data_IF_678528813085
#
_entry.id   IF_678528813085
#
_cell.length_a   1.000
_cell.length_b   1.000
_cell.length_c   1.000
_cell.angle_alpha   90.00
_cell.angle_beta   90.00
_cell.angle_gamma   90.00
#
_symmetry.space_group_name_H-M   'P 1'
#
loop_
_entity.id
_entity.type
_entity.pdbx_description
1 polymer ?
#
# COMPACT_ATOMS: atom_id res chain seq x y z
N UNK A 1 1.96 -16.22 0.19
CA UNK A 1 2.19 -15.84 1.79
C UNK A 1 2.29 -17.47 2.23
N UNK A 2 1.44 -18.62 1.66
CA UNK A 2 1.50 -19.71 2.01
C UNK A 2 3.05 -20.49 1.92
N UNK A 3 3.44 -19.87 0.82
CA UNK A 3 4.82 -20.68 0.10
C UNK A 3 6.36 -19.91 0.41
N UNK A 4 5.81 -18.70 1.28
CA UNK A 4 6.84 -17.88 1.63
C UNK A 4 7.12 -18.33 3.56
N UNK A 5 6.11 -18.77 4.17
CA UNK A 5 6.68 -18.66 5.38
C UNK A 5 5.58 -20.18 6.50
N UNK A 6 6.04 -20.38 7.19
CA UNK A 6 5.42 -21.40 8.20
C UNK A 6 4.09 -21.02 8.75
N UNK A 7 3.05 -21.61 8.83
CA UNK A 7 1.79 -20.86 9.47
C UNK A 7 1.68 -21.04 10.39
N UNK A 8 2.71 -21.57 11.53
CA UNK A 8 2.89 -21.28 13.08
C UNK A 8 3.85 -20.31 13.12
N UNK A 9 4.36 -19.69 12.54
CA UNK A 9 5.88 -18.44 12.66
C UNK A 9 4.47 -17.37 13.48
N UNK A 10 5.57 -17.01 14.38
CA UNK A 10 4.69 -15.57 15.52
C UNK A 10 4.67 -14.66 14.48
N UNK A 11 3.42 -13.49 14.00
CA UNK A 11 3.43 -12.64 13.40
C UNK A 11 4.31 -11.68 13.92
N UNK A 12 5.02 -11.06 15.08
CA UNK A 12 5.73 -10.22 15.25
C UNK A 12 7.15 -10.89 14.71
N UNK A 13 7.57 -11.80 14.96
CA UNK A 13 8.85 -12.80 14.09
C UNK A 13 9.19 -12.03 13.22
N UNK A 14 10.36 -11.78 12.73
CA UNK A 14 11.34 -11.73 11.74
C UNK A 14 10.80 -12.76 10.65
N UNK A 15 10.33 -13.70 10.77
CA UNK A 15 10.00 -15.18 9.99
C UNK A 15 8.44 -14.79 9.24
N UNK A 16 7.95 -13.51 9.89
CA UNK A 16 6.53 -13.30 8.73
C UNK A 16 6.81 -12.29 7.65
N UNK A 17 5.84 -12.32 7.07
CA UNK A 17 5.98 -11.98 5.86
C UNK A 17 5.02 -10.59 5.94
N UNK A 18 4.85 -9.23 4.72
CA UNK A 18 4.25 -8.19 5.02
C UNK A 18 4.39 -8.36 3.39
N UNK A 19 3.36 -8.07 2.74
CA UNK A 19 2.89 -8.35 1.38
C UNK A 19 2.23 -6.53 1.12
N UNK A 20 2.54 -5.67 0.09
CA UNK A 20 1.96 -4.64 -0.53
C UNK A 20 1.79 -5.19 -2.10
N UNK A 21 0.39 -5.58 -2.21
CA UNK A 21 -0.23 -6.01 -3.72
C UNK A 21 -1.54 -4.98 -4.53
N UNK A 22 -1.36 -4.94 -6.13
CA UNK A 22 -2.26 -4.18 -6.85
C UNK A 22 -2.78 -5.41 -7.50
N UNK A 23 -4.12 -4.60 -7.90
CA UNK A 23 -4.82 -5.52 -8.41
C UNK A 23 -4.67 -5.21 -10.18
N UNK A 24 -4.83 -6.29 -10.87
CA UNK A 24 -4.32 -6.01 -12.47
C UNK A 24 -5.04 -5.08 -13.59
N UNK A 25 -6.28 -4.48 -12.65
CA UNK A 25 -6.59 -3.19 -13.15
C UNK A 25 -6.36 -1.86 -12.62
N UNK A 26 -5.05 -2.05 -11.36
CA UNK A 26 -5.29 -0.43 -10.61
C UNK A 26 -4.12 -0.06 -11.48
N UNK A 27 -4.08 1.71 -11.53
CA UNK A 27 -3.03 2.37 -12.20
C UNK A 27 -4.03 2.29 -13.63
N UNK A 28 -4.96 1.52 -14.05
CA UNK A 28 -5.79 2.15 -15.59
C UNK A 28 -6.70 2.65 -15.27
N UNK A 29 -7.65 3.26 -16.40
CA UNK A 29 -8.97 3.62 -16.51
C UNK A 29 -9.92 2.86 -16.15
N UNK A 30 -9.73 1.68 -15.54
CA UNK A 30 -11.03 0.98 -15.19
C UNK A 30 -11.33 1.51 -14.01
N UNK A 31 -13.02 1.68 -13.74
CA UNK A 31 -13.94 2.04 -12.97
C UNK A 31 -12.92 1.33 -11.51
N UNK A 32 -13.21 2.29 -10.32
CA UNK A 32 -12.54 1.42 -8.65
C UNK A 32 -11.06 0.81 -8.48
N UNK A 33 -10.63 1.02 -9.49
CA UNK A 33 -8.87 0.59 -9.96
C UNK A 33 -7.50 1.03 -9.38
N UNK A 34 -7.97 1.72 -8.29
CA UNK A 34 -7.07 2.58 -7.13
C UNK A 34 -6.66 1.54 -5.73
N UNK A 35 -7.35 0.92 -5.46
CA UNK A 35 -6.74 -0.04 -4.28
C UNK A 35 -5.75 -1.08 -4.64
N UNK A 36 -4.98 -0.89 -3.45
CA UNK A 36 -4.13 -2.33 -2.84
C UNK A 36 -4.08 -2.53 -1.78
N UNK A 37 -3.82 -4.00 -1.58
CA UNK A 37 -3.74 -4.63 -0.31
C UNK A 37 -2.61 -5.03 0.79
N UNK A 38 -2.41 -4.66 1.76
CA UNK A 38 -1.20 -5.11 2.94
C UNK A 38 -1.82 -6.54 2.84
N UNK A 39 -1.03 -7.54 2.80
CA UNK A 39 -1.33 -8.74 3.43
C UNK A 39 -0.03 -9.19 4.62
N UNK A 40 -0.65 -9.88 5.53
CA UNK A 40 0.69 -10.73 6.67
C UNK A 40 -0.34 -11.54 7.12
N UNK A 41 0.61 -12.28 8.33
CA UNK A 41 -0.14 -12.88 9.51
C UNK A 41 -0.46 -12.04 10.53
N UNK A 42 -1.42 -11.40 10.99
CA UNK A 42 -1.97 -10.50 11.62
C UNK A 42 -2.05 -10.84 12.98
N UNK A 43 -1.15 -9.97 13.87
CA UNK A 43 -1.27 -9.91 15.33
C UNK A 43 -2.10 -9.87 16.24
N UNK A 44 -2.81 -9.79 15.87
CA UNK A 44 -4.29 -9.79 16.93
C UNK A 44 -5.08 -11.44 16.96
N UNK A 45 -5.68 -11.55 15.86
CA UNK A 45 -5.97 -13.11 15.54
C UNK A 45 -5.30 -14.20 15.05
N UNK A 46 -3.83 -14.04 14.97
CA UNK A 46 -3.03 -15.30 14.66
C UNK A 46 -3.18 -15.95 13.51
N UNK A 47 -3.98 -14.85 12.60
CA UNK A 47 -4.89 -15.53 11.33
C UNK A 47 -4.18 -14.75 10.01
N UNK A 48 -4.59 -15.43 8.69
CA UNK A 48 -4.49 -14.48 7.59
C UNK A 48 -4.80 -13.20 7.71
N UNK A 49 -4.07 -12.06 7.78
CA UNK A 49 -5.21 -10.53 7.22
C UNK A 49 -4.53 -10.34 5.96
N UNK A 50 -5.85 -9.55 5.61
CA UNK A 50 -5.44 -8.66 4.50
C UNK A 50 -6.65 -7.42 4.23
N UNK A 51 -5.57 -6.50 4.81
CA UNK A 51 -6.23 -5.02 4.45
C UNK A 51 -5.59 -4.31 3.24
N UNK A 52 -7.15 -3.52 3.00
CA UNK A 52 -6.57 -2.70 1.61
C UNK A 52 -6.67 -0.94 1.91
N UNK A 53 -6.87 -0.41 1.03
CA UNK A 53 -7.03 1.10 1.34
C UNK A 53 -6.92 1.50 -0.50
N UNK A 54 -7.46 2.57 -0.36
CA UNK A 54 -7.75 3.50 -1.26
C UNK A 54 -6.45 4.61 -2.26
N UNK A 55 -6.95 5.42 -2.86
CA UNK A 55 -6.38 6.13 -2.71
C UNK A 55 -4.82 6.42 -4.04
N UNK A 56 -3.92 7.10 -4.02
CA UNK A 56 -3.17 6.74 -5.30
C UNK A 56 -1.63 6.11 -5.37
N UNK A 57 -2.02 5.81 -3.98
CA UNK A 57 -0.30 4.55 -3.55
C UNK A 57 -0.33 3.34 -4.33
N UNK A 58 -1.96 2.94 -4.57
CA UNK A 58 -1.81 1.45 -5.43
C UNK A 58 -1.38 1.58 -6.78
N UNK A 59 -1.77 2.93 -7.30
CA UNK A 59 -1.47 3.55 -8.92
C UNK A 59 0.16 3.56 -9.06
N UNK A 60 0.54 4.19 -7.80
CA UNK A 60 1.65 4.91 -8.02
C UNK A 60 2.61 3.59 -8.47
N UNK A 61 2.18 2.25 -7.30
CA UNK A 61 3.11 1.26 -7.42
C UNK A 61 3.02 0.97 -8.65
N UNK A 62 1.92 0.52 -9.07
CA UNK A 62 1.72 -0.04 -10.90
C UNK A 62 2.52 1.14 -11.87
N UNK A 63 2.76 2.28 -11.99
CA UNK A 63 3.13 3.37 -12.26
C UNK A 63 4.90 3.18 -12.68
N UNK A 64 5.44 2.42 -11.61
CA UNK A 64 6.69 2.05 -10.93
C UNK A 64 6.87 1.17 -11.91
N UNK A 65 5.96 0.20 -12.39
CA UNK A 65 6.35 -0.98 -12.50
C UNK A 65 6.41 -2.49 -12.05
N UNK A 66 5.59 -2.28 -10.65
CA UNK A 66 5.51 -3.24 -9.66
C UNK A 66 3.78 -3.45 -9.24
N UNK A 67 3.70 -4.83 -9.47
CA UNK A 67 2.69 -5.54 -9.01
C UNK A 67 1.94 -5.70 -7.48
N UNK A 68 3.67 -6.23 -6.74
CA UNK A 68 3.72 -6.71 -5.53
C UNK A 68 5.20 -6.20 -4.91
N UNK A 69 5.26 -5.86 -3.79
CA UNK A 69 6.10 -5.83 -2.58
C UNK A 69 6.56 -6.48 -1.52
N UNK A 70 7.32 -7.53 -1.48
CA UNK A 70 7.63 -8.66 -0.32
C UNK A 70 8.51 -7.97 0.73
N UNK A 71 8.40 -7.91 2.00
CA UNK A 71 9.05 -7.56 3.02
C UNK A 71 9.22 -8.94 3.68
N UNK A 72 10.74 -9.47 3.52
CA UNK A 72 10.56 -10.30 4.29
C UNK A 72 12.47 -10.21 5.45
N UNK A 73 12.19 -10.52 6.68
CA UNK A 73 13.29 -10.81 7.62
C UNK A 73 12.85 -9.39 8.59
N UNK A 74 13.76 -8.57 9.18
CA UNK A 74 14.01 -7.77 10.23
C UNK A 74 14.80 -6.79 9.85
N UNK A 75 15.08 -4.86 10.17
CA UNK A 75 16.07 -4.60 9.72
C UNK A 75 16.55 -4.03 10.69
N UNK A 76 17.98 -3.93 11.27
CA UNK A 76 18.88 -3.67 12.69
C UNK A 76 17.97 -1.76 13.16
N UNK A 77 17.80 -1.20 11.79
CA UNK A 77 17.22 0.03 12.29
C UNK A 77 16.20 0.54 12.01
N UNK A 78 15.75 1.62 12.05
CA UNK A 78 14.29 2.13 11.01
C UNK A 78 14.92 2.19 10.22
N UNK A 79 14.04 1.88 8.81
CA UNK A 79 14.26 2.12 7.51
C UNK A 79 12.83 2.10 7.25
N UNK A 80 13.19 3.01 5.80
CA UNK A 80 12.18 3.29 5.02
C UNK A 80 12.40 2.44 3.67
N UNK A 81 11.69 2.01 2.63
CA UNK A 81 11.69 2.02 1.11
C UNK A 81 11.27 3.04 0.26
N UNK A 82 12.34 3.23 -0.53
CA UNK A 82 12.46 4.29 -1.31
C UNK A 82 12.22 3.74 -2.63
N UNK A 83 11.36 4.22 -3.74
CA UNK A 83 11.31 3.53 -4.95
C UNK A 83 11.23 4.44 -6.12
N UNK A 84 11.96 4.71 -7.02
CA UNK A 84 11.90 5.71 -8.40
C UNK A 84 11.54 4.53 -9.03
N UNK A 85 10.72 4.50 -9.61
CA UNK A 85 10.71 3.38 -11.13
C UNK A 85 11.45 2.30 -11.10
N UNK A 86 12.74 1.95 -11.67
CA UNK A 86 13.56 0.96 -11.48
C UNK A 86 14.79 0.89 -9.92
N UNK A 87 14.99 2.32 -9.64
CA UNK A 87 16.12 2.39 -8.64
C UNK A 87 15.05 2.21 -7.21
N UNK A 88 15.65 1.47 -6.63
CA UNK A 88 15.19 0.46 -4.87
C UNK A 88 16.02 1.00 -3.89
N UNK A 89 15.68 1.34 -3.03
CA UNK A 89 16.73 1.62 -1.90
C UNK A 89 15.78 1.56 -0.20
N UNK A 90 16.46 0.49 0.40
CA UNK A 90 16.10 0.59 2.08
C UNK A 90 17.03 2.16 2.78
N UNK A 91 16.30 3.15 2.94
CA UNK A 91 17.04 4.25 3.41
C UNK A 91 16.75 4.44 5.25
N UNK A 92 17.40 5.37 5.28
CA UNK A 92 17.26 5.32 6.99
C UNK A 92 16.39 6.13 7.58
N UNK A 93 15.52 5.73 8.51
CA UNK A 93 13.89 6.63 9.03
C UNK A 93 14.29 6.71 10.30
N UNK A 94 15.34 6.76 10.88
CA UNK A 94 15.60 7.22 12.44
C UNK A 94 14.77 8.14 12.94
N UNK A 95 15.15 9.43 11.77
CA UNK A 95 14.06 10.61 12.07
C UNK A 95 12.76 10.83 11.66
N UNK A 96 12.51 9.79 11.65
CA UNK A 96 11.22 9.78 10.74
C UNK A 96 10.06 8.48 12.32
N UNK A 97 10.88 7.97 13.43
CA UNK A 97 10.45 7.07 13.91
C UNK A 97 10.07 8.08 15.33
N UNK A 98 8.92 7.85 15.95
CA UNK A 98 8.24 8.38 16.33
C UNK A 98 7.64 9.80 16.15
N UNK A 99 7.45 10.00 14.98
CA UNK A 99 6.44 11.21 14.13
C UNK A 99 5.62 10.58 13.85
N UNK A 100 4.07 11.64 13.61
CA UNK A 100 2.83 11.52 13.22
C UNK A 100 2.65 10.60 11.39
N UNK A 101 2.29 10.15 10.91
CA UNK A 101 1.74 9.89 9.27
C UNK A 101 2.50 10.59 8.67
N UNK A 102 1.53 12.21 9.24
CA UNK A 102 1.67 13.34 8.64
C UNK A 102 3.43 13.71 8.11
N UNK A 103 3.79 14.01 9.14
CA UNK A 103 4.99 14.49 9.43
C UNK A 103 6.32 13.33 8.62
N UNK A 104 5.78 12.12 8.59
CA UNK A 104 6.60 11.47 8.18
C UNK A 104 6.28 11.25 6.55
N UNK A 105 5.36 11.36 5.66
CA UNK A 105 4.85 11.95 4.75
C UNK A 105 5.65 13.17 3.90
N UNK A 106 5.32 14.06 4.48
CA UNK A 106 5.93 15.65 4.00
C UNK A 106 7.48 15.54 4.07
N UNK A 107 7.98 14.84 5.28
CA UNK A 107 9.26 14.73 5.41
C UNK A 107 10.54 14.18 4.33
N UNK A 108 9.20 12.82 4.34
CA UNK A 108 9.75 12.06 3.10
C UNK A 108 10.01 12.91 1.53
N UNK A 109 8.85 13.75 1.36
CA UNK A 109 9.03 14.46 -0.23
C UNK A 109 9.67 15.55 0.07
N UNK A 110 10.06 15.83 1.32
CA UNK A 110 11.00 17.16 1.15
C UNK A 110 12.38 16.41 1.08
N UNK A 111 12.67 15.75 1.61
CA UNK A 111 14.10 14.89 1.71
C UNK A 111 14.59 14.56 -0.22
N UNK A 112 13.52 13.89 -0.67
CA UNK A 112 13.47 13.84 -2.41
C UNK A 112 13.12 15.34 -3.54
N UNK A 113 12.67 16.07 -2.35
CA UNK A 113 12.41 17.43 -3.53
C UNK A 113 11.33 17.25 -4.50
N UNK A 114 10.41 15.84 -4.30
CA UNK A 114 9.49 15.74 -4.59
C UNK A 114 7.67 15.38 -4.19
N UNK A 115 7.30 16.46 -4.46
CA UNK A 115 5.92 16.51 -3.56
C UNK A 115 4.96 15.47 -4.48
N UNK A 116 5.25 14.67 -5.77
CA UNK A 116 4.34 13.75 -6.22
C UNK A 116 4.88 11.98 -5.47
N UNK A 117 5.94 12.30 -4.94
CA UNK A 117 5.96 11.05 -4.14
C UNK A 117 4.79 10.18 -2.76
N UNK A 118 4.35 9.26 -3.44
CA UNK A 118 2.96 8.27 -2.57
C UNK A 118 4.14 7.71 -1.15
N UNK A 119 3.21 7.94 -0.22
CA UNK A 119 4.27 7.42 0.88
C UNK A 119 2.65 6.26 1.85
N UNK A 120 3.17 5.55 1.86
CA UNK A 120 2.32 4.39 3.04
C UNK A 120 2.81 4.07 3.94
N UNK A 121 3.14 4.87 5.27
CA UNK A 121 3.57 4.85 6.54
C UNK A 121 2.82 4.03 7.88
N UNK A 122 3.57 4.00 9.32
CA UNK A 122 2.98 3.64 10.62
C UNK A 122 3.57 4.36 11.24
N UNK A 123 2.00 5.16 11.89
CA UNK A 123 2.71 6.03 12.88
C UNK A 123 3.00 5.04 14.15
N UNK A 124 3.25 5.69 15.37
CA UNK A 124 3.52 5.43 16.91
C UNK A 124 3.13 4.22 16.84
N UNK A 125 2.09 4.37 16.67
CA UNK A 125 1.15 2.78 17.30
C UNK A 125 1.70 1.63 16.68
N UNK A 126 2.06 1.22 15.58
CA UNK A 126 2.37 0.64 14.98
C UNK A 126 3.68 0.45 15.27
N UNK A 127 4.76 1.29 15.65
CA UNK A 127 5.94 1.06 16.62
C UNK A 127 6.25 0.68 17.56
N UNK A 128 4.79 1.12 18.79
CA UNK A 128 4.64 0.60 19.60
C UNK A 128 3.97 -0.94 20.00
N UNK A 129 3.80 -1.54 18.83
CA UNK A 129 3.27 -3.17 18.78
C UNK A 129 1.94 -2.57 19.48
N UNK A 130 1.19 -2.25 18.84
CA UNK A 130 -0.48 -1.59 18.95
C UNK A 130 -1.32 -2.86 18.35
N UNK A 131 -1.85 -4.13 18.19
CA UNK A 131 -2.19 -4.78 17.69
C UNK A 131 -3.35 -4.59 16.64
N UNK A 132 -3.69 -3.27 16.44
CA UNK A 132 -4.86 -2.85 15.53
C UNK A 132 -4.06 -1.72 14.87
N UNK A 133 -2.44 -1.68 14.90
CA UNK A 133 -2.31 -0.15 13.95
C UNK A 133 -2.07 -0.73 12.56
N UNK A 134 -2.59 0.78 12.08
CA UNK A 134 -2.84 0.51 10.72
C UNK A 134 -1.82 1.11 9.87
N UNK A 135 -1.20 1.31 8.12
CA UNK A 135 -0.57 1.58 7.54
C UNK A 135 -1.56 2.68 7.02
N UNK A 136 -1.03 3.99 7.01
CA UNK A 136 -2.05 5.21 6.52
C UNK A 136 -1.04 5.65 4.90
N UNK A 137 -2.11 5.86 4.43
CA UNK A 137 -1.39 6.81 2.72
C UNK A 137 -2.33 7.69 2.45
N UNK A 138 -1.74 8.48 1.62
CA UNK A 138 -2.43 9.51 1.22
C UNK A 138 -2.90 10.49 2.16
N UNK A 139 -1.98 11.08 3.26
CA UNK A 139 -2.91 11.74 4.13
C UNK A 139 -3.84 10.88 5.31
N UNK A 140 -4.45 10.64 4.25
CA UNK A 140 -6.08 10.11 5.22
C UNK A 140 -6.88 8.73 4.50
N UNK A 141 -5.66 7.68 3.64
CA UNK A 141 -6.82 6.65 3.58
C UNK A 141 -5.62 5.45 4.60
N UNK A 142 -6.19 4.64 4.94
CA UNK A 142 -5.70 3.67 5.94
C UNK A 142 -6.05 2.27 5.19
N UNK A 143 -5.35 1.15 4.86
CA UNK A 143 -5.13 -0.16 5.34
C UNK A 143 -5.40 -0.36 6.90
N UNK A 144 -6.83 -0.08 7.42
CA UNK A 144 -7.29 0.07 8.90
C UNK A 144 -7.92 -0.87 9.55
N UNK A 145 -7.34 -2.01 9.04
CA UNK A 145 -7.96 -4.01 10.01
C UNK A 145 -6.47 -4.49 10.02
N UNK A 146 -6.81 -5.45 11.04
CA UNK A 146 -6.07 -6.67 11.19
C UNK A 146 -4.63 -6.56 11.57
N UNK A 147 -4.04 -5.36 12.26
CA UNK A 147 -2.99 -5.37 12.49
C UNK A 147 -1.85 -4.61 11.68
N UNK A 148 -2.28 -4.72 10.45
CA UNK A 148 -1.06 -4.54 9.44
C UNK A 148 0.20 -3.60 10.03
N UNK A 149 -0.39 -2.44 9.64
CA UNK A 149 0.82 -1.70 10.61
C UNK A 149 2.06 -1.82 12.04
N UNK A 150 1.48 -2.90 12.72
CA UNK A 150 1.83 -3.28 13.94
C UNK A 150 2.89 -4.34 13.08
N UNK A 151 2.94 -5.23 11.98
CA UNK A 151 3.47 -6.41 11.56
C UNK A 151 4.66 -5.07 10.58
N UNK A 152 4.49 -4.41 10.09
CA UNK A 152 5.67 -3.11 9.61
C UNK A 152 6.31 -2.61 10.87
N UNK A 153 5.72 -2.43 11.92
CA UNK A 153 6.78 -1.94 13.30
C UNK A 153 7.69 -2.84 13.97
N UNK A 154 7.01 -4.09 13.69
CA UNK A 154 8.07 -5.33 13.97
C UNK A 154 9.13 -5.39 13.35
N UNK A 155 9.09 -5.27 11.99
CA UNK A 155 10.13 -5.08 11.64
C UNK A 155 10.98 -3.81 11.45
N UNK A 156 11.17 -3.04 11.61
CA UNK A 156 11.37 -1.40 11.73
C UNK A 156 11.11 -0.95 10.40
N UNK A 157 10.24 -1.07 9.80
CA UNK A 157 9.54 -0.54 8.29
C UNK A 157 9.14 0.48 8.84
N UNK A 158 9.24 1.67 8.49
CA UNK A 158 8.84 3.08 8.87
C UNK A 158 7.52 3.44 7.63
N UNK A 159 7.98 2.89 6.82
CA UNK A 159 7.10 4.07 5.27
C UNK A 159 7.63 2.68 4.24
N UNK A 160 6.95 2.80 2.89
CA UNK A 160 6.61 2.83 1.69
C UNK A 160 6.93 4.00 0.85
N UNK A 161 7.67 4.44 0.01
CA UNK A 161 7.45 5.74 -0.46
C UNK A 161 7.77 4.81 -1.93
N UNK A 162 7.02 5.94 -2.58
CA UNK A 162 7.03 5.22 -4.47
C UNK A 162 6.85 6.52 -5.22
N UNK A 163 7.26 6.15 -6.36
CA UNK A 163 7.73 7.25 -8.02
C UNK A 163 7.87 6.65 -8.81
N UNK A 164 6.28 6.44 -9.91
CA UNK A 164 6.05 5.77 -11.06
C UNK A 164 6.11 6.80 -11.66
N UNK A 165 6.87 6.45 -12.97
CA UNK A 165 6.12 7.25 -14.31
C UNK A 165 6.32 6.47 -15.65
N UNK A 166 6.15 5.09 -15.51
CA UNK A 166 6.12 4.48 -16.46
C UNK A 166 4.48 3.73 -16.96
N UNK A 167 3.34 4.34 -16.03
CA UNK A 167 2.09 3.80 -16.84
C UNK A 167 2.10 2.06 -16.64
N UNK A 168 0.95 1.91 -17.21
CA UNK A 168 0.67 0.62 -16.94
C UNK A 168 0.35 -0.08 -18.87
N UNK A 169 1.17 -0.89 -19.17
CA UNK A 169 0.93 -1.48 -20.42
C UNK A 169 -0.58 -2.17 -20.71
N UNK A 170 -1.36 -2.02 -21.63
CA UNK A 170 -2.99 -2.55 -22.06
C UNK A 170 -2.05 -3.13 -23.61
N UNK A 171 -2.69 -4.51 -23.58
CA UNK A 171 -2.47 -5.00 -24.62
C UNK A 171 -3.16 -4.95 -26.16
N UNK A 172 -4.66 -4.36 -25.14
CA UNK A 172 -5.36 -3.84 -26.44
C UNK A 172 -6.08 -2.68 -26.10
N UNK A 173 -5.84 -1.40 -26.32
CA UNK A 173 -6.16 -0.35 -25.48
C UNK A 173 -7.17 -0.16 -26.60
N UNK A 174 -8.58 -0.33 -27.68
CA UNK A 174 -9.01 0.28 -28.46
C UNK A 174 -10.45 -0.83 -27.67
N UNK A 175 -10.34 -1.92 -27.87
CA UNK A 175 -10.83 -3.05 -26.80
C UNK A 175 -11.15 -2.42 -25.67
N UNK A 176 -9.53 -2.53 -24.45
CA UNK A 176 -9.95 -1.95 -23.29
C UNK A 176 -11.25 -0.48 -22.69
N UNK A 177 -10.82 0.38 -23.53
CA UNK A 177 -11.49 1.38 -23.50
C UNK A 177 -12.78 1.27 -23.64
N UNK A 178 -13.09 0.77 -24.69
CA UNK A 178 -14.37 0.29 -25.03
C UNK A 178 -15.25 -0.51 -24.14
N UNK A 179 -14.64 -1.61 -23.40
CA UNK A 179 -15.09 -2.17 -21.94
C UNK A 179 -15.47 -1.32 -20.99
N UNK A 180 -14.41 -0.29 -20.80
CA UNK A 180 -14.44 0.83 -19.74
C UNK A 180 -15.81 1.49 -19.76
N UNK A 181 -16.05 2.34 -21.03
CA UNK A 181 -16.87 2.95 -21.60
C UNK A 181 -17.93 2.17 -21.04
N UNK A 182 -18.62 1.19 -21.48
CA UNK A 182 -19.60 -0.04 -21.71
C UNK A 182 -19.74 0.11 -20.07
N UNK A 183 -18.45 -0.42 -19.28
CA UNK A 183 -18.83 -0.68 -18.13
C UNK A 183 -19.52 0.50 -17.24
N UNK A 184 -18.60 1.92 -17.97
CA UNK A 184 -19.33 3.16 -17.15
C UNK A 184 -20.88 3.20 -16.97
N UNK A 185 -21.01 2.97 -18.29
CA UNK A 185 -22.73 2.87 -18.57
C UNK A 185 -23.54 2.05 -18.22
N UNK A 186 -23.00 1.03 -17.35
CA UNK A 186 -24.15 -0.12 -16.74
C UNK A 186 -24.00 0.23 -15.02
N UNK A 187 -22.66 0.98 -14.94
CA UNK A 187 -22.70 1.46 -13.48
C UNK A 187 -23.62 2.25 -13.33
N UNK A 188 -23.76 3.74 -14.24
CA UNK A 188 -24.41 4.52 -14.13
C UNK A 188 -26.11 4.32 -14.60
N UNK A 189 -26.81 3.46 -15.19
CA UNK A 189 -27.82 3.01 -15.10
C UNK A 189 -28.61 1.83 -13.92
N UNK A 190 -27.30 1.35 -13.37
CA UNK A 190 -27.76 0.30 -12.20
C UNK A 190 -28.02 1.24 -10.96
N UNK A 191 -29.39 1.18 -10.33
CA UNK A 191 -30.16 1.69 -9.82
C UNK A 191 -28.94 1.79 -8.27
N UNK A 192 -28.44 0.90 -7.92
CA UNK A 192 -28.06 1.39 -6.32
C UNK A 192 -26.70 2.09 -6.46
N UNK A 193 -26.07 2.19 -7.99
CA UNK A 193 -25.31 2.53 -7.98
C UNK A 193 -25.08 4.34 -9.19
N UNK A 194 -26.51 4.41 -9.60
CA UNK A 194 -26.95 5.71 -9.70
C UNK A 194 -27.07 6.21 -8.76
N UNK A 195 -28.08 5.44 -7.44
CA UNK A 195 -27.77 6.58 -6.53
C UNK A 195 -26.67 7.59 -6.14
N UNK A 196 -25.44 6.84 -5.78
CA UNK A 196 -24.69 7.45 -5.38
C UNK A 196 -23.74 8.44 -6.13
N UNK A 197 -23.80 7.83 -7.19
CA UNK A 197 -23.30 8.75 -7.98
C UNK A 197 -24.17 10.65 -7.66
N UNK A 198 -25.26 10.44 -7.95
CA UNK A 198 -26.27 11.80 -7.72
C UNK A 198 -25.87 12.00 -6.16
N UNK A 199 -25.17 11.32 -5.34
CA UNK A 199 -25.17 12.03 -4.03
C UNK A 199 -23.86 12.27 -3.47
N UNK A 200 -22.93 12.36 -4.48
CA UNK A 200 -21.39 12.84 -4.36
C UNK A 200 -21.41 14.07 -5.51
#
# INVERSE_FOLDING_TARGET
>A
MMELMDPATDPMSPDNVVIFATGPLTGTSASTGGRFGVVTKGPLTNAIACSNSGGFFGNEMKNAGLDMIIFEGKAKSPVYLFIDNDDCRLLDASDYWGTSVWDTEEGIKERHGDPQIRVASIGVSGEKGVKFACVVNDMHRAAGRSGVGTVMGSKNLKAVALRGTKGVAVNDMPAFLKAVTDGKKVLASGTPSGQFVEMC
#
